data_IF_839821462205
#
_entry.id   IF_839821462205
#
_cell.length_a   1.000
_cell.length_b   1.000
_cell.length_c   1.000
_cell.angle_alpha   90.00
_cell.angle_beta   90.00
_cell.angle_gamma   90.00
#
_symmetry.space_group_name_H-M   'P 1'
#
loop_
_entity.id
_entity.type
_entity.pdbx_description
1 polymer ?
#
# COMPACT_ATOMS: atom_id res chain seq x y z
N UNK A 1 34.01 10.49 -36.79
CA UNK A 1 33.66 10.66 -36.03
C UNK A 1 31.51 9.42 -36.14
N UNK A 2 32.09 8.48 -36.75
CA UNK A 2 30.72 7.65 -36.50
C UNK A 2 31.37 6.42 -35.31
N UNK A 3 32.14 6.49 -34.50
CA UNK A 3 32.46 5.97 -33.10
C UNK A 3 31.86 6.75 -32.14
N UNK A 4 31.74 7.94 -31.90
CA UNK A 4 31.00 8.86 -30.91
C UNK A 4 29.86 8.69 -30.83
N UNK A 5 29.02 9.19 -31.96
CA UNK A 5 27.64 8.99 -32.18
C UNK A 5 27.13 7.42 -31.74
N UNK A 6 27.82 6.27 -31.31
CA UNK A 6 27.63 5.20 -31.26
C UNK A 6 27.83 5.00 -29.42
N UNK A 7 28.59 5.49 -29.54
CA UNK A 7 28.98 5.90 -27.75
C UNK A 7 27.73 6.39 -27.41
N UNK A 8 27.42 7.67 -27.26
CA UNK A 8 26.60 8.27 -27.12
C UNK A 8 24.87 7.78 -27.24
N UNK A 9 24.50 6.65 -28.49
CA UNK A 9 23.63 5.81 -28.44
C UNK A 9 23.43 5.35 -27.26
N UNK A 10 24.76 4.24 -26.92
CA UNK A 10 24.07 3.03 -25.99
C UNK A 10 24.65 3.89 -24.72
N UNK A 11 25.00 5.32 -24.30
CA UNK A 11 24.99 5.80 -23.16
C UNK A 11 23.90 6.02 -23.04
N UNK A 12 22.64 6.63 -23.64
CA UNK A 12 21.23 7.06 -23.83
C UNK A 12 20.31 5.86 -23.26
N UNK A 13 20.61 5.19 -24.04
CA UNK A 13 19.76 3.56 -23.76
C UNK A 13 20.21 3.29 -22.20
N UNK A 14 21.41 3.15 -21.69
CA UNK A 14 21.54 3.22 -20.48
C UNK A 14 20.87 4.24 -19.46
N UNK A 15 20.74 5.09 -19.97
CA UNK A 15 20.04 6.65 -19.12
C UNK A 15 18.85 6.17 -19.00
N UNK A 16 18.07 5.88 -20.30
CA UNK A 16 16.88 5.38 -20.13
C UNK A 16 16.45 3.75 -19.20
N UNK A 17 17.01 3.08 -19.64
CA UNK A 17 16.67 1.67 -18.88
C UNK A 17 17.14 1.88 -17.15
N UNK A 18 17.98 2.82 -16.78
CA UNK A 18 18.17 2.73 -15.48
C UNK A 18 17.33 3.59 -15.03
N UNK A 19 16.23 4.73 -15.98
CA UNK A 19 15.55 5.41 -15.12
C UNK A 19 14.07 4.90 -15.24
N UNK A 20 13.78 3.75 -16.39
CA UNK A 20 12.75 2.77 -16.16
C UNK A 20 12.94 2.09 -14.80
N UNK A 21 14.42 1.80 -14.46
CA UNK A 21 14.42 0.70 -13.23
C UNK A 21 14.03 1.40 -12.33
N UNK A 22 14.47 2.53 -11.70
CA UNK A 22 14.37 4.05 -10.85
C UNK A 22 12.80 3.89 -10.81
N UNK A 23 12.01 4.18 -11.30
CA UNK A 23 10.42 4.25 -11.74
C UNK A 23 9.61 2.94 -11.00
N UNK A 24 10.31 2.10 -11.25
CA UNK A 24 9.87 0.55 -11.13
C UNK A 24 10.32 0.45 -9.61
N UNK A 25 11.37 0.56 -9.05
CA UNK A 25 11.52 0.36 -7.62
C UNK A 25 10.55 1.44 -6.71
N UNK A 26 10.43 2.82 -7.17
CA UNK A 26 9.49 3.78 -7.11
C UNK A 26 8.00 3.43 -6.67
N UNK A 27 7.46 3.05 -7.62
CA UNK A 27 6.28 2.51 -7.82
C UNK A 27 5.51 1.38 -6.70
N UNK A 28 6.71 0.28 -6.66
CA UNK A 28 6.84 -0.95 -5.73
C UNK A 28 6.38 -0.55 -4.42
N UNK A 29 7.53 0.29 -4.11
CA UNK A 29 7.68 1.29 -2.68
C UNK A 29 6.23 1.86 -2.35
N UNK A 30 5.76 2.70 -3.80
CA UNK A 30 4.59 3.25 -3.06
C UNK A 30 3.16 2.28 -2.84
N UNK A 31 3.48 0.95 -4.05
CA UNK A 31 1.84 -0.45 -4.06
C UNK A 31 2.39 -0.56 -1.83
N UNK A 32 3.59 -1.16 -1.44
CA UNK A 32 3.88 -1.62 -0.49
C UNK A 32 3.36 -0.75 0.52
N UNK A 33 3.49 0.65 0.50
CA UNK A 33 2.79 1.22 1.46
C UNK A 33 1.66 1.69 1.43
N UNK A 34 1.00 1.64 -0.05
CA UNK A 34 -0.39 1.78 0.21
C UNK A 34 -1.44 0.56 0.51
N UNK A 35 -0.81 -0.65 0.19
CA UNK A 35 -1.04 -1.87 0.31
C UNK A 35 -1.32 -2.04 2.40
N UNK A 36 -0.17 -1.63 2.82
CA UNK A 36 -0.46 -1.31 4.62
C UNK A 36 -1.42 -0.31 5.29
N UNK A 37 -1.70 0.53 4.19
CA UNK A 37 -2.57 1.17 4.86
C UNK A 37 -3.57 1.11 4.40
N UNK A 38 -4.46 0.44 3.22
CA UNK A 38 -5.50 -0.19 3.09
C UNK A 38 -5.40 -1.22 3.69
N UNK A 39 -4.61 -2.42 4.21
CA UNK A 39 -5.14 -3.43 4.57
C UNK A 39 -5.79 -3.15 6.57
N UNK A 40 -5.01 -1.88 6.92
CA UNK A 40 -5.11 -1.52 8.71
C UNK A 40 -6.99 -0.50 7.87
N UNK A 41 -7.13 0.11 7.13
CA UNK A 41 -8.66 0.59 6.81
C UNK A 41 -9.79 -0.68 7.03
N UNK A 42 -9.37 -2.04 6.19
CA UNK A 42 -9.82 -3.14 5.78
C UNK A 42 -10.25 -3.50 7.05
N UNK A 43 -8.91 -3.78 8.03
CA UNK A 43 -9.52 -4.43 9.71
C UNK A 43 -10.46 -3.33 10.39
N UNK A 44 -9.72 -1.77 10.13
CA UNK A 44 -10.97 -1.13 11.15
C UNK A 44 -12.30 -1.01 10.83
N UNK A 45 -12.23 -1.58 9.34
CA UNK A 45 -14.02 -1.28 9.00
C UNK A 45 -14.58 -2.83 9.47
N UNK A 46 -13.70 -3.93 8.92
CA UNK A 46 -14.18 -5.15 9.68
C UNK A 46 -14.77 -5.28 10.74
N UNK A 47 -14.09 -5.26 11.90
CA UNK A 47 -14.01 -5.07 13.51
C UNK A 47 -15.35 -3.83 13.46
N UNK A 48 -15.11 -3.12 12.77
CA UNK A 48 -16.63 -2.18 13.79
C UNK A 48 -17.65 -2.85 12.97
N UNK A 49 -17.86 -3.44 11.50
CA UNK A 49 -19.36 -4.30 11.72
C UNK A 49 -19.29 -5.17 12.34
N UNK A 50 -18.50 -5.89 12.80
CA UNK A 50 -17.97 -7.16 13.94
C UNK A 50 -18.71 -6.87 15.17
N UNK A 51 -18.55 -5.50 15.60
CA UNK A 51 -19.02 -4.51 16.84
C UNK A 51 -20.29 -4.47 16.34
N UNK A 52 -20.56 -3.94 15.37
CA UNK A 52 -22.10 -2.97 15.35
C UNK A 52 -23.19 -4.63 15.35
N UNK A 53 -22.95 -5.76 14.47
CA UNK A 53 -23.11 -7.09 14.79
C UNK A 53 -23.52 -7.38 16.09
N UNK A 54 -22.25 -7.72 16.70
CA UNK A 54 -22.35 -7.78 17.94
C UNK A 54 -23.93 -7.03 18.95
N UNK A 55 -23.33 -5.85 18.71
CA UNK A 55 -24.48 -5.06 19.35
C UNK A 55 -25.79 -4.85 19.04
N UNK A 56 -26.31 -5.01 17.89
CA UNK A 56 -27.63 -5.72 17.29
C UNK A 56 -27.88 -6.85 18.36
N UNK A 57 -26.90 -8.30 18.58
CA UNK A 57 -27.46 -9.57 19.04
C UNK A 57 -27.57 -9.62 19.91
N UNK A 58 -26.53 -8.56 21.07
CA UNK A 58 -26.19 -8.63 22.57
C UNK A 58 -26.50 -7.54 23.15
N UNK A 59 -26.95 -7.33 24.60
CA UNK A 59 -26.95 -6.48 25.63
C UNK A 59 -25.51 -5.94 25.84
N UNK A 60 -24.72 -6.37 25.33
CA UNK A 60 -23.25 -5.56 25.93
C UNK A 60 -22.81 -4.28 25.39
N UNK A 61 -22.45 -3.70 26.48
CA UNK A 61 -22.41 -1.78 26.58
C UNK A 61 -21.50 -1.45 25.95
N UNK A 62 -20.45 -2.74 25.66
CA UNK A 62 -18.69 -2.51 25.19
C UNK A 62 -18.21 -3.76 25.08
N UNK A 63 -17.73 -3.73 23.72
CA UNK A 63 -17.20 -4.42 23.29
C UNK A 63 -15.55 -4.94 22.77
N UNK A 64 -14.18 -5.58 22.96
CA UNK A 64 -13.09 -5.64 22.94
C UNK A 64 -12.83 -5.89 21.33
N UNK A 65 -12.69 -5.72 20.50
CA UNK A 65 -12.24 -5.97 19.03
C UNK A 65 -11.24 -5.78 19.23
N UNK A 66 -10.15 -6.97 18.89
CA UNK A 66 -8.72 -7.09 18.71
C UNK A 66 -8.16 -6.30 19.77
N UNK A 67 -7.66 -5.06 19.48
CA UNK A 67 -6.78 -4.02 20.27
C UNK A 67 -7.79 -2.92 20.49
N UNK A 68 -8.52 -2.80 20.40
CA UNK A 68 -9.80 -1.57 20.50
C UNK A 68 -11.16 -1.77 21.32
N UNK A 69 -11.59 -0.64 22.12
CA UNK A 69 -13.04 -0.90 22.43
C UNK A 69 -14.16 0.02 22.01
N UNK A 70 -15.11 -0.81 21.38
CA UNK A 70 -16.10 -0.35 21.05
C UNK A 70 -17.51 -0.22 22.08
N UNK A 71 -17.85 0.40 21.71
CA UNK A 71 -19.02 1.47 22.92
C UNK A 71 -20.27 1.42 22.00
N UNK A 72 -21.13 1.08 22.74
CA UNK A 72 -22.90 0.93 21.79
C UNK A 72 -22.99 2.88 22.29
#
# INVERSE_FOLDING_TARGET
MKNKRIKGFIFWEACLGFTIACLGVILLCLTLKQNRQTEKQIEKRVDKYYAEYIFKHSDKKTLLVHDHVYYR
#
